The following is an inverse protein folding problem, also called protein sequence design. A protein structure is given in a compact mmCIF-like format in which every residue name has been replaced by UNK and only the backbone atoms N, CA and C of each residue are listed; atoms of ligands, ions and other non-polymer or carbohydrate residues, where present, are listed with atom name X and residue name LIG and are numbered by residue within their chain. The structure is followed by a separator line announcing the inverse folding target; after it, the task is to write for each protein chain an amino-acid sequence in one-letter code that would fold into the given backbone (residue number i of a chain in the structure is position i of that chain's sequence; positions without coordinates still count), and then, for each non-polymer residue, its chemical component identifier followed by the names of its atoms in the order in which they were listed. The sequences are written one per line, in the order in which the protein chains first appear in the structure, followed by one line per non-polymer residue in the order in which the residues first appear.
data_IF_345388649997
#
_entry.id   IF_345388649997
#
_cell.length_a   1.000
_cell.length_b   1.000
_cell.length_c   1.000
_cell.angle_alpha   90.00
_cell.angle_beta   90.00
_cell.angle_gamma   90.00
#
_symmetry.space_group_name_H-M   'P 1'
#
loop_
_entity.id
_entity.type
_entity.pdbx_description
1 polymer ?
#
# COMPACT_ATOMS: atom_id res chain seq x y z
N UNK A 1 16.66 0.18 -7.20
CA UNK A 1 14.98 0.28 -6.53
C UNK A 1 13.89 0.45 -7.45
N UNK A 2 13.06 -0.33 -7.56
CA UNK A 2 12.19 -0.53 -8.49
C UNK A 2 10.84 0.37 -7.96
N UNK A 3 10.11 1.07 -9.01
CA UNK A 3 9.46 2.00 -8.60
C UNK A 3 8.04 1.56 -8.27
N UNK A 4 7.16 2.25 -7.80
CA UNK A 4 5.69 1.42 -7.48
C UNK A 4 5.10 1.53 -8.36
N UNK A 5 4.30 0.41 -8.73
CA UNK A 5 3.69 0.16 -9.67
C UNK A 5 2.34 0.86 -9.67
N UNK A 6 1.55 1.49 -10.32
CA UNK A 6 -0.18 2.21 -9.99
C UNK A 6 -0.95 1.52 -9.11
N UNK A 7 -1.00 0.29 -9.49
CA UNK A 7 -1.81 -0.86 -8.41
C UNK A 7 -1.24 -0.91 -6.90
N UNK A 8 -0.17 -0.86 -7.02
CA UNK A 8 0.52 -0.72 -5.66
C UNK A 8 0.33 1.04 -5.35
N UNK A 9 0.69 1.96 -5.87
CA UNK A 9 -0.01 3.55 -5.52
C UNK A 9 -1.83 3.05 -5.17
N UNK A 10 -2.59 2.43 -5.99
CA UNK A 10 -3.81 2.66 -5.19
C UNK A 10 -4.04 2.00 -4.06
N UNK A 11 -3.49 1.04 -4.17
CA UNK A 11 -3.12 0.35 -2.45
C UNK A 11 -3.03 1.32 -1.32
N UNK A 12 -1.79 1.95 -1.71
CA UNK A 12 -1.21 2.94 -0.84
C UNK A 12 -1.87 4.08 -0.25
N UNK A 13 -2.28 4.82 -1.41
CA UNK A 13 -3.72 5.63 -1.41
C UNK A 13 -4.79 5.12 -0.35
N UNK A 14 -5.60 3.84 -0.45
CA UNK A 14 -6.37 3.30 0.46
C UNK A 14 -5.58 3.00 1.38
N UNK A 15 -4.50 3.30 1.85
CA UNK A 15 -3.85 2.38 3.42
C UNK A 15 -3.97 3.94 4.33
N UNK A 16 -4.20 5.15 3.38
CA UNK A 16 -4.17 6.05 4.09
C UNK A 16 -5.63 6.44 4.97
N UNK A 17 -6.89 5.67 4.09
CA UNK A 17 -8.09 5.95 4.65
C UNK A 17 -8.26 5.37 6.43
N UNK A 18 -7.19 4.55 6.87
CA UNK A 18 -7.66 3.92 8.09
C UNK A 18 -8.24 2.65 7.80
N UNK A 19 -9.37 2.30 6.95
CA UNK A 19 -10.10 0.95 6.54
C UNK A 19 -9.01 0.24 6.63
N UNK A 20 -9.50 -1.05 7.62
CA UNK A 20 -8.95 -2.40 7.46
C UNK A 20 -8.69 -2.92 5.94
N UNK A 21 -7.67 -3.50 5.90
CA UNK A 21 -7.07 -4.20 4.45
C UNK A 21 -7.92 -5.08 4.19
N UNK A 22 -8.57 -5.83 4.71
CA UNK A 22 -10.04 -6.71 3.79
C UNK A 22 -11.11 -5.99 3.60
N UNK A 23 -11.27 -5.01 4.08
CA UNK A 23 -12.03 -4.18 3.23
C UNK A 23 -11.49 -3.28 2.08
N UNK A 24 -10.36 -2.54 2.42
CA UNK A 24 -9.83 -2.30 0.87
C UNK A 24 -9.44 -3.25 0.15
N UNK A 25 -9.16 -4.51 0.42
CA UNK A 25 -9.40 -5.39 -0.56
C UNK A 25 -10.57 -5.63 -1.37
N UNK A 26 -11.31 -5.84 -0.79
CA UNK A 26 -13.10 -5.50 -1.40
C UNK A 26 -13.24 -4.55 -2.42
N UNK A 27 -12.98 -3.42 -2.02
CA UNK A 27 -13.30 -2.11 -2.84
C UNK A 27 -12.61 -2.15 -4.09
N UNK A 28 -11.05 -2.64 -3.90
CA UNK A 28 -10.26 -2.50 -4.99
C UNK A 28 -10.18 -4.17 -5.75
N UNK A 29 -11.23 -5.34 -5.32
CA UNK A 29 -11.95 -6.16 -6.04
C UNK A 29 -10.48 -7.24 -6.24
N UNK A 30 -9.50 -7.22 -5.18
CA UNK A 30 -8.55 -8.10 -4.78
C UNK A 30 -8.54 -8.83 -4.30
N UNK A 31 -8.22 -10.14 -4.24
CA UNK A 31 -8.08 -11.23 -2.89
C UNK A 31 -7.30 -10.82 -1.97
N UNK A 32 -7.19 -11.26 -0.67
CA UNK A 32 -6.68 -11.61 0.77
C UNK A 32 -4.91 -11.57 0.09
N UNK A 33 -4.75 -12.96 -0.72
CA UNK A 33 -3.49 -13.17 -1.24
C UNK A 33 -2.91 -12.16 -2.27
N UNK A 34 -3.04 -11.71 -2.96
CA UNK A 34 -2.83 -10.70 -3.65
C UNK A 34 -2.97 -9.42 -3.16
N UNK A 35 -3.31 -8.48 -2.13
CA UNK A 35 -3.49 -7.74 -1.54
C UNK A 35 -1.82 -8.03 -0.23
N UNK A 36 -1.31 -9.09 0.45
CA UNK A 36 -0.67 -9.43 0.79
C UNK A 36 0.76 -9.21 0.37
N UNK A 37 0.37 -9.64 -1.21
CA UNK A 37 1.33 -9.52 -2.47
C UNK A 37 2.20 -7.95 -2.60
N UNK A 38 0.50 -7.59 -2.66
CA UNK A 38 0.81 -5.58 -2.78
C UNK A 38 1.72 -4.91 -1.13
N UNK A 39 1.38 -5.29 -0.53
CA UNK A 39 1.62 -4.90 1.20
C UNK A 39 3.28 -5.24 1.01
N UNK A 40 3.74 -6.53 0.62
CA UNK A 40 5.08 -7.03 1.24
C UNK A 40 5.88 -6.18 0.16
N UNK A 41 5.64 -5.97 -0.91
CA UNK A 41 6.25 -5.03 -2.15
C UNK A 41 6.11 -3.58 -2.06
N UNK A 42 5.22 -3.08 -1.15
CA UNK A 42 4.78 -1.75 -1.13
C UNK A 42 6.32 -1.34 0.37
N UNK A 43 6.24 -2.00 1.56
CA UNK A 43 7.32 -1.91 2.50
C UNK A 43 8.07 -2.13 2.04
N UNK A 44 8.47 -3.46 1.45
CA UNK A 44 10.34 -3.26 0.78
C UNK A 44 10.64 -1.93 -0.03
N UNK A 45 9.33 -1.00 -0.92
CA UNK A 45 10.47 -0.35 -2.13
C UNK A 45 10.57 0.90 -0.93
N UNK A 46 9.41 1.04 -0.43
CA UNK A 46 9.08 2.23 0.37
C UNK A 46 10.36 1.78 2.07
N UNK A 47 11.56 1.16 1.96
CA UNK A 47 11.43 0.68 3.17
C UNK A 47 10.94 0.24 4.50
N UNK A 48 9.87 0.52 4.48
CA UNK A 48 8.86 0.53 5.51
C UNK A 48 8.32 -0.60 6.30
N UNK A 49 8.21 -0.77 7.77
CA UNK A 49 8.36 -1.80 8.39
C UNK A 49 6.57 -1.89 8.75
N UNK A 50 5.75 -1.09 8.65
CA UNK A 50 4.02 -1.44 8.02
C UNK A 50 3.43 -0.53 7.65
N UNK A 51 2.22 -0.61 7.73
CA UNK A 51 1.20 0.48 7.26
C UNK A 51 1.44 1.81 8.06
N UNK A 52 1.90 1.76 8.41
CA UNK A 52 1.75 3.89 9.36
C UNK A 52 2.97 3.90 8.56
N UNK A 53 4.39 3.85 8.67
CA UNK A 53 5.39 4.21 8.11
C UNK A 53 5.11 4.12 6.61
N UNK A 54 4.69 2.95 5.92
CA UNK A 54 4.50 3.04 4.61
C UNK A 54 3.59 4.42 4.15
N UNK A 55 2.73 4.56 4.67
CA UNK A 55 1.89 6.01 4.54
C UNK A 55 2.26 6.79 4.72
N UNK A 56 3.15 7.08 5.86
CA UNK A 56 4.17 8.54 5.97
C UNK A 56 5.55 9.06 5.26
N UNK A 57 5.76 7.56 5.12
CA UNK A 57 6.80 7.91 3.64
C UNK A 57 6.15 8.51 2.25
N UNK A 58 4.98 7.41 2.27
CA UNK A 58 4.24 7.95 0.84
C UNK A 58 3.80 9.34 0.43
N UNK A 59 3.29 9.70 1.80
CA UNK A 59 3.45 11.85 1.81
C UNK A 59 4.37 12.52 2.02
N UNK A 60 5.10 11.92 2.64
CA UNK A 60 6.54 12.91 2.73
C UNK A 60 7.43 12.72 1.04
N UNK A 61 7.30 11.80 0.53
CA UNK A 61 7.47 11.28 -1.07
C UNK A 61 6.75 12.23 -1.95
N UNK A 62 5.43 12.92 -1.87
CA UNK A 62 4.35 13.32 -2.78
C UNK A 62 3.82 12.05 -3.39
N UNK A 63 3.62 10.71 -2.97
CA UNK A 63 3.55 10.07 -4.18
C UNK A 63 1.79 9.92 -4.11
N UNK A 64 1.58 9.88 -2.54
CA UNK A 64 0.15 10.42 -2.28
C UNK A 64 -0.26 11.35 -1.31
#
# INVERSE_FOLDING_TARGET
MQPLTNREIDVLRSLASGKPITAIGKNLHISHNTMKTHLRNIYRKLQASGRDQAVEKAQSLFII
#
